data_IF_485379056910
#
_entry.id   IF_485379056910
#
_cell.length_a   1.000
_cell.length_b   1.000
_cell.length_c   1.000
_cell.angle_alpha   90.00
_cell.angle_beta   90.00
_cell.angle_gamma   90.00
#
_symmetry.space_group_name_H-M   'P 1'
#
loop_
_entity.id
_entity.type
_entity.pdbx_description
1 polymer ?
#
# COMPACT_ATOMS: atom_id res chain seq x y z
N UNK A 1 -3.70 -21.78 -12.60
CA UNK A 1 -3.83 -20.97 -11.74
C UNK A 1 -3.28 -21.22 -10.32
N UNK A 2 -2.49 -20.09 -9.33
CA UNK A 2 -2.43 -20.47 -8.13
C UNK A 2 -3.69 -20.93 -7.04
N UNK A 3 -3.83 -21.81 -6.53
CA UNK A 3 -4.80 -22.47 -5.79
C UNK A 3 -5.31 -21.05 -5.06
N UNK A 4 -4.27 -20.05 -4.72
CA UNK A 4 -5.03 -19.00 -3.78
C UNK A 4 -5.76 -18.07 -4.04
N UNK A 5 -5.23 -17.88 -5.70
CA UNK A 5 -5.90 -17.06 -6.46
C UNK A 5 -7.36 -17.45 -7.13
N UNK A 6 -7.48 -18.60 -7.22
CA UNK A 6 -9.09 -19.33 -7.07
C UNK A 6 -9.81 -19.25 -6.28
N UNK A 7 -9.26 -18.97 -5.34
CA UNK A 7 -10.44 -18.87 -4.05
C UNK A 7 -10.72 -17.02 -3.99
N UNK A 8 -9.17 -16.23 -4.00
CA UNK A 8 -9.72 -14.98 -3.93
C UNK A 8 -10.39 -14.03 -4.88
N UNK A 9 -9.92 -14.62 -6.18
CA UNK A 9 -10.57 -13.80 -7.29
C UNK A 9 -12.12 -13.82 -6.93
N UNK A 10 -13.18 -14.83 -6.68
CA UNK A 10 -14.89 -14.79 -6.39
C UNK A 10 -15.43 -13.83 -5.55
N UNK A 11 -14.06 -13.86 -4.13
CA UNK A 11 -14.80 -13.36 -2.83
C UNK A 11 -14.14 -11.57 -3.29
N UNK A 12 -13.28 -11.05 -4.27
CA UNK A 12 -12.93 -10.08 -4.28
C UNK A 12 -13.93 -9.36 -5.49
N UNK A 13 -14.36 -9.98 -6.16
CA UNK A 13 -15.48 -9.75 -7.32
C UNK A 13 -16.61 -9.53 -7.02
N UNK A 14 -17.00 -10.25 -5.59
CA UNK A 14 -18.48 -9.83 -4.39
C UNK A 14 -18.22 -9.25 -3.59
N UNK A 15 -17.20 -8.00 -3.52
CA UNK A 15 -16.96 -7.06 -2.66
C UNK A 15 -16.25 -7.44 -1.81
N UNK A 16 -15.13 -8.37 -1.50
CA UNK A 16 -14.29 -8.85 -0.60
C UNK A 16 -13.05 -7.29 -1.25
N UNK A 17 -12.25 -7.26 -0.37
CA UNK A 17 -10.98 -6.39 0.21
C UNK A 17 -9.64 -7.06 0.45
N UNK A 18 -9.02 -7.08 -0.67
CA UNK A 18 -7.76 -7.54 -1.04
C UNK A 18 -6.59 -6.90 0.11
N UNK A 19 -6.23 -6.87 1.18
CA UNK A 19 -4.99 -5.80 1.08
C UNK A 19 -3.77 -6.64 1.38
N UNK A 20 -2.47 -6.32 0.73
CA UNK A 20 -1.48 -6.98 0.25
C UNK A 20 -0.20 -6.26 1.42
N UNK A 21 0.67 -6.60 2.06
CA UNK A 21 1.37 -5.75 3.01
C UNK A 21 2.94 -6.91 3.15
N UNK A 22 3.77 -6.00 3.39
CA UNK A 22 5.09 -7.06 4.13
C UNK A 22 5.65 -7.77 2.65
N UNK A 23 5.69 -6.88 1.43
CA UNK A 23 5.98 -8.54 0.45
C UNK A 23 7.31 -7.92 0.47
N UNK A 24 8.48 -9.22 0.47
CA UNK A 24 9.32 -9.17 0.25
C UNK A 24 10.34 -9.50 -1.60
N UNK A 25 11.04 -8.52 -1.70
CA UNK A 25 10.98 -8.83 -3.54
C UNK A 25 12.44 -9.99 -3.44
N UNK A 26 11.99 -11.18 -2.70
CA UNK A 26 12.61 -12.62 -3.13
C UNK A 26 12.03 -12.71 -4.26
N UNK A 27 13.44 -13.94 -4.94
CA UNK A 27 12.74 -14.82 -5.79
C UNK A 27 11.02 -15.83 -6.10
N UNK A 28 10.68 -15.79 -4.73
CA UNK A 28 9.99 -17.10 -4.04
C UNK A 28 8.90 -16.65 -4.24
N UNK A 29 7.96 -15.65 -4.28
CA UNK A 29 6.86 -14.66 -4.26
C UNK A 29 6.85 -13.53 -5.48
N UNK A 30 6.97 -13.86 -6.77
CA UNK A 30 6.46 -12.95 -7.80
C UNK A 30 5.13 -12.05 -7.46
N UNK A 31 4.90 -10.73 -7.67
CA UNK A 31 3.57 -9.89 -7.38
C UNK A 31 2.63 -10.49 -8.42
N UNK A 32 2.94 -11.48 -9.49
CA UNK A 32 2.00 -11.67 -10.09
C UNK A 32 1.21 -12.85 -9.26
N UNK A 33 1.53 -13.57 -8.20
CA UNK A 33 0.65 -14.23 -7.77
C UNK A 33 -0.05 -13.77 -6.24
N UNK A 34 0.55 -12.54 -5.81
CA UNK A 34 -0.07 -11.75 -4.98
C UNK A 34 -1.86 -10.81 -5.50
N UNK A 35 -3.00 -11.67 -5.57
CA UNK A 35 -3.79 -11.65 -5.96
C UNK A 35 -4.17 -11.74 -7.38
N UNK A 36 -5.63 -11.24 -8.02
CA UNK A 36 -5.79 -11.26 -9.67
C UNK A 36 -5.28 -10.18 -10.52
N UNK A 37 -4.97 -8.65 -10.01
CA UNK A 37 -4.33 -7.78 -10.55
C UNK A 37 -3.04 -8.14 -11.06
N UNK A 38 -2.07 -8.77 -11.72
CA UNK A 38 -0.43 -8.38 -12.02
C UNK A 38 0.09 -7.28 -11.17
N UNK A 39 0.88 -7.24 -10.41
CA UNK A 39 2.30 -6.01 -10.83
C UNK A 39 3.30 -6.71 -10.22
N UNK A 40 4.75 -5.80 -9.89
CA UNK A 40 6.25 -6.05 -10.24
C UNK A 40 6.75 -5.02 -9.18
N UNK A 41 7.17 -5.98 -7.87
CA UNK A 41 7.79 -5.85 -6.57
C UNK A 41 9.49 -4.94 -7.20
N UNK A 42 9.75 -4.02 -6.97
CA UNK A 42 10.87 -3.33 -7.19
C UNK A 42 12.17 -3.52 -5.93
N UNK A 43 13.15 -2.34 -6.02
CA UNK A 43 13.98 -3.05 -4.85
C UNK A 43 14.07 -1.76 -4.10
N UNK A 44 13.33 -0.56 -4.40
CA UNK A 44 13.39 0.61 -4.15
C UNK A 44 12.81 0.57 -3.06
N UNK A 45 12.91 1.96 -2.12
CA UNK A 45 12.79 1.98 -0.74
C UNK A 45 13.10 3.39 -0.57
N UNK A 46 12.03 3.81 0.78
CA UNK A 46 12.70 5.32 1.42
C UNK A 46 13.01 4.94 2.94
N UNK A 47 14.13 5.33 2.90
CA UNK A 47 14.52 5.09 4.30
C UNK A 47 14.76 6.04 5.21
N UNK A 48 14.61 7.26 4.96
CA UNK A 48 14.39 8.90 5.89
C UNK A 48 13.26 8.47 6.03
N UNK A 49 12.85 8.42 7.19
CA UNK A 49 11.83 8.24 8.43
C UNK A 49 11.39 10.13 8.22
N UNK A 50 11.77 10.71 7.89
CA UNK A 50 11.49 12.43 8.17
C UNK A 50 10.60 12.67 6.49
N UNK A 51 10.54 11.63 5.55
CA UNK A 51 10.60 11.82 4.14
C UNK A 51 9.13 12.26 4.38
N UNK A 52 8.44 13.99 3.50
CA UNK A 52 7.37 13.98 3.25
C UNK A 52 6.45 13.74 2.57
N UNK A 53 5.31 13.03 2.94
CA UNK A 53 4.64 12.24 1.87
C UNK A 53 4.14 13.78 1.16
N UNK A 54 3.90 13.15 -0.29
CA UNK A 54 2.82 13.57 -1.48
C UNK A 54 1.92 12.95 -1.86
N UNK A 55 0.98 13.34 -1.38
CA UNK A 55 -0.46 12.66 -1.95
C UNK A 55 -0.86 12.94 -2.74
N UNK A 56 -1.06 11.54 -3.70
CA UNK A 56 -1.38 11.48 -5.16
C UNK A 56 -3.07 11.16 -5.74
N UNK A 57 -3.06 11.04 -4.41
CA UNK A 57 -4.95 11.00 -4.69
C UNK A 57 -5.49 11.21 -3.52
N UNK A 58 -5.59 13.09 -2.73
CA UNK A 58 -5.82 12.91 -1.77
C UNK A 58 -7.27 12.75 -1.29
N UNK A 59 -8.34 12.77 -2.17
CA UNK A 59 -9.87 12.22 -2.07
C UNK A 59 -10.27 11.12 -2.37
N UNK A 60 -9.30 10.33 -2.29
CA UNK A 60 -9.02 8.57 -2.15
C UNK A 60 -9.86 8.13 -1.00
N UNK A 61 -11.18 7.44 -0.65
CA UNK A 61 -11.25 6.46 0.41
C UNK A 61 -10.46 6.15 1.41
N UNK A 62 -9.22 5.73 1.09
CA UNK A 62 -8.28 4.96 2.06
C UNK A 62 -7.10 6.56 2.09
N UNK A 63 -7.33 7.57 1.46
CA UNK A 63 -6.84 8.88 2.35
C UNK A 63 -8.03 9.35 3.35
N UNK A 64 -9.10 9.27 3.32
CA UNK A 64 -10.27 10.26 4.18
C UNK A 64 -11.32 9.11 4.47
N UNK A 65 -11.23 7.99 4.73
CA UNK A 65 -12.10 7.26 5.87
C UNK A 65 -11.78 6.09 6.09
N UNK A 66 -11.95 5.69 7.64
CA UNK A 66 -12.34 6.68 8.62
C UNK A 66 -11.82 7.97 8.90
N UNK A 67 -10.76 7.95 8.77
CA UNK A 67 -9.63 8.83 8.69
C UNK A 67 -9.25 10.18 7.37
N UNK A 68 -9.42 10.95 7.83
CA UNK A 68 -8.40 12.09 6.73
C UNK A 68 -6.86 11.78 7.34
N UNK A 69 -6.01 11.83 6.66
CA UNK A 69 -5.22 11.68 6.73
C UNK A 69 -3.97 12.68 5.68
N UNK A 70 -3.09 12.85 6.89
CA UNK A 70 -2.28 14.36 6.42
C UNK A 70 -0.89 13.96 6.60
N UNK A 71 0.18 15.15 6.59
CA UNK A 71 1.40 14.77 6.61
C UNK A 71 1.72 14.12 8.26
N UNK A 72 0.90 15.10 9.11
CA UNK A 72 1.07 14.48 10.73
C UNK A 72 0.75 13.01 10.66
N UNK A 73 0.12 12.20 9.87
CA UNK A 73 -0.53 10.88 10.28
C UNK A 73 1.07 9.97 10.13
N UNK A 74 2.20 10.51 9.59
CA UNK A 74 3.48 10.51 9.24
C UNK A 74 4.72 10.91 10.14
N UNK A 75 4.46 12.02 11.04
CA UNK A 75 5.40 12.03 12.52
C UNK A 75 5.29 10.89 12.99
N UNK A 76 6.85 10.85 13.94
CA UNK A 76 7.50 9.84 14.72
C UNK A 76 7.33 8.91 13.99
N UNK A 77 7.56 8.14 12.63
CA UNK A 77 7.63 7.20 12.27
C UNK A 77 9.35 7.00 12.61
N UNK A 78 9.81 5.62 12.48
CA UNK A 78 11.08 5.20 12.95
C UNK A 78 11.57 4.14 11.64
N UNK A 79 12.91 4.40 11.51
CA UNK A 79 13.73 3.77 10.77
C UNK A 79 13.35 4.20 9.30
N UNK A 80 12.05 3.54 8.53
CA UNK A 80 12.06 4.02 7.00
C UNK A 80 10.72 3.82 6.72
N UNK A 81 10.15 4.60 5.73
CA UNK A 81 8.82 5.02 5.06
C UNK A 81 8.25 3.69 4.26
N UNK A 82 8.97 2.69 4.03
CA UNK A 82 8.61 1.55 3.54
C UNK A 82 9.74 0.78 2.63
N UNK A 83 9.75 -0.17 2.67
CA UNK A 83 10.00 -1.27 1.65
C UNK A 83 9.53 -1.84 0.27
N UNK A 84 10.61 -2.38 -0.87
CA UNK A 84 10.10 -3.09 -1.75
C UNK A 84 8.67 -2.33 -2.93
N UNK A 85 9.04 -1.38 -3.34
CA UNK A 85 7.56 -0.18 -3.77
C UNK A 85 7.44 -1.06 -4.76
N UNK A 86 6.36 -1.32 -5.26
CA UNK A 86 5.64 -1.91 -6.72
C UNK A 86 6.46 -0.63 -7.64
N UNK A 87 6.84 -1.08 -9.03
CA UNK A 87 7.32 -1.05 -9.86
C UNK A 87 6.64 -0.26 -11.08
N UNK A 88 6.00 -1.75 -11.59
CA UNK A 88 5.14 -1.84 -12.77
C UNK A 88 3.80 -2.38 -12.07
N UNK A 89 2.92 -1.84 -12.57
CA UNK A 89 1.36 -1.94 -12.23
C UNK A 89 0.47 -1.71 -13.48
N UNK A 90 -0.72 -2.13 -14.13
CA UNK A 90 -1.72 -1.70 -15.17
C UNK A 90 -2.31 -1.04 -14.25
N UNK A 91 -3.23 -0.19 -15.36
CA UNK A 91 -3.74 0.94 -15.82
C UNK A 91 -4.74 1.45 -14.33
N UNK A 92 -5.38 0.30 -14.00
CA UNK A 92 -6.35 -0.23 -12.91
C UNK A 92 -5.77 0.29 -11.55
N UNK A 93 -4.61 0.56 -11.14
CA UNK A 93 -3.92 0.71 -9.98
C UNK A 93 -4.03 1.98 -9.58
N UNK A 94 -4.39 2.81 -8.90
CA UNK A 94 -3.93 4.49 -8.33
C UNK A 94 -3.06 3.81 -7.28
N UNK A 95 -2.07 5.03 -7.49
CA UNK A 95 -0.81 5.58 -6.79
C UNK A 95 -1.76 6.49 -5.49
N UNK A 96 -2.01 6.07 -4.14
CA UNK A 96 -1.85 7.03 -3.16
C UNK A 96 -0.58 8.12 -2.70
N UNK A 97 0.20 7.10 -2.75
CA UNK A 97 1.21 8.28 -2.23
C UNK A 97 2.39 8.45 -2.70
N UNK A 98 3.37 9.35 -2.68
CA UNK A 98 4.71 9.43 -3.29
C UNK A 98 5.54 10.07 -2.04
N UNK A 99 6.69 9.75 -2.82
CA UNK A 99 8.32 10.39 -1.87
C UNK A 99 9.47 9.62 -2.30
N UNK A 100 10.74 10.17 -1.89
CA UNK A 100 11.81 9.69 -2.40
C UNK A 100 12.96 10.12 -0.77
N UNK A 101 13.84 9.62 -1.08
CA UNK A 101 15.14 9.68 0.30
C UNK A 101 15.39 11.15 -0.46
N UNK A 102 16.29 11.72 -0.27
CA UNK A 102 17.14 12.59 -0.90
C UNK A 102 18.04 12.71 -2.12
N UNK A 103 17.94 13.05 -2.86
CA UNK A 103 18.97 13.24 -4.15
C UNK A 103 18.15 11.73 -5.06
N UNK A 104 17.35 11.06 -4.63
CA UNK A 104 16.44 10.20 -5.20
C UNK A 104 15.70 10.26 -6.24
N UNK A 105 14.96 9.36 -7.25
CA UNK A 105 13.67 9.77 -8.05
C UNK A 105 12.12 9.50 -7.01
N UNK A 106 11.33 10.39 -7.38
CA UNK A 106 10.19 10.39 -6.67
C UNK A 106 9.07 8.72 -6.74
N UNK A 107 9.61 8.08 -5.76
CA UNK A 107 8.61 6.73 -5.77
C UNK A 107 7.14 6.92 -5.51
N UNK A 108 6.37 5.91 -5.89
CA UNK A 108 4.92 5.91 -6.21
C UNK A 108 4.20 4.38 -5.83
N UNK A 109 4.88 3.70 -5.75
CA UNK A 109 4.41 2.28 -5.42
C UNK A 109 4.69 1.70 -4.42
N UNK A 110 4.49 2.37 -3.18
CA UNK A 110 4.30 2.54 -1.67
C UNK A 110 3.05 2.44 -1.21
N UNK A 111 2.06 2.46 -2.27
CA UNK A 111 0.58 2.48 -1.35
C UNK A 111 0.10 2.78 -3.23
N UNK A 112 -0.22 1.49 -3.73
CA UNK A 112 -1.17 1.33 -4.61
C UNK A 112 -2.43 0.70 -4.45
N UNK A 113 -3.96 0.88 -5.32
CA UNK A 113 -5.16 0.64 -5.05
C UNK A 113 -5.88 0.60 -6.62
N UNK A 114 -6.61 -0.68 -6.72
CA UNK A 114 -7.27 -1.06 -7.87
C UNK A 114 -8.93 -1.36 -7.02
N UNK A 115 -9.97 -1.13 -8.02
CA UNK A 115 -11.03 -1.86 -8.15
C UNK A 115 -11.36 -2.56 -8.86
N UNK A 116 -11.98 -4.38 -8.43
CA UNK A 116 -11.62 -5.20 -9.20
C UNK A 116 -13.16 -6.45 -8.72
N UNK A 117 -13.86 -5.71 -9.71
CA UNK A 117 -15.51 -6.24 -9.56
C UNK A 117 -16.11 -5.31 -8.71
N UNK A 118 -16.84 -5.61 -7.96
CA UNK A 118 -17.13 -5.03 -6.49
C UNK A 118 -16.42 -4.43 -5.35
N UNK A 119 -15.03 -5.31 -5.17
CA UNK A 119 -13.83 -5.22 -4.53
C UNK A 119 -13.30 -4.26 -4.80
N UNK A 120 -11.84 -4.60 -3.80
CA UNK A 120 -11.02 -3.79 -4.37
C UNK A 120 -9.48 -4.74 -3.55
N UNK A 121 -8.31 -4.36 -4.63
CA UNK A 121 -6.85 -4.94 -4.67
C UNK A 121 -5.99 -3.88 -4.09
N UNK A 122 -5.32 -4.23 -3.00
CA UNK A 122 -4.44 -2.93 -2.69
C UNK A 122 -3.42 -3.49 -2.05
N UNK A 123 -1.81 -2.74 -2.46
CA UNK A 123 -0.71 -3.31 -1.99
C UNK A 123 -0.52 -2.12 -1.36
N UNK A 124 0.30 -2.23 0.23
CA UNK A 124 0.73 -1.17 0.73
C UNK A 124 2.19 -1.62 1.82
N UNK A 125 3.36 -0.98 0.59
CA UNK A 125 4.40 -1.28 1.03
C UNK A 125 5.13 -0.39 2.38
N UNK A 126 4.19 0.13 3.02
CA UNK A 126 4.54 1.01 4.38
C UNK A 126 4.92 0.10 5.51
N UNK A 127 6.21 0.88 5.87
CA UNK A 127 6.75 -0.05 7.13
C UNK A 127 5.88 -0.39 8.17
N UNK A 128 4.47 -0.23 7.61
CA UNK A 128 3.30 -0.01 9.79
C UNK A 128 3.91 -0.92 10.55
N UNK A 129 4.27 -2.07 10.27
CA UNK A 129 4.69 -3.17 11.10
C UNK A 129 5.74 -2.59 12.56
N UNK A 130 6.63 -1.78 11.74
CA UNK A 130 7.76 -1.14 12.67
C UNK A 130 6.81 0.37 13.76
N UNK A 131 6.05 0.52 12.81
CA UNK A 131 5.21 1.76 13.34
C UNK A 131 4.20 1.81 14.51
N UNK A 132 3.59 0.44 14.25
CA UNK A 132 2.15 -0.24 15.12
C UNK A 132 3.53 -0.86 16.26
N UNK A 133 4.84 -0.77 16.23
CA UNK A 133 5.73 -2.02 17.25
C UNK A 133 6.07 -1.03 18.25
N UNK A 134 6.63 0.42 17.51
CA UNK A 134 6.66 1.74 18.02
C UNK A 134 6.04 2.64 18.81
N UNK A 135 4.50 1.88 18.66
CA UNK A 135 3.26 2.67 19.02
C UNK A 135 2.98 4.01 18.20
N UNK A 136 3.59 4.64 17.08
CA UNK A 136 3.20 5.39 16.19
C UNK A 136 1.60 5.63 15.79
N UNK A 137 1.13 7.01 16.56
CA UNK A 137 -0.42 7.04 16.23
C UNK A 137 -1.10 6.94 14.81
N UNK A 138 -0.62 7.79 14.01
CA UNK A 138 -1.12 7.90 12.47
C UNK A 138 -1.24 6.55 11.52
N UNK A 139 0.31 5.51 11.84
CA UNK A 139 0.05 4.27 11.19
C UNK A 139 -1.23 3.45 11.76
N UNK A 140 -1.75 3.65 12.82
CA UNK A 140 -2.81 3.02 12.99
C UNK A 140 -4.33 3.31 12.47
N UNK A 141 -4.00 4.71 12.24
CA UNK A 141 -5.00 5.35 11.37
C UNK A 141 -5.09 4.91 9.92
N UNK A 142 -3.85 5.09 9.17
CA UNK A 142 -4.20 4.07 8.26
C UNK A 142 -4.36 2.68 8.28
N UNK A 143 -4.04 1.94 9.05
CA UNK A 143 -4.64 0.27 8.68
C UNK A 143 -5.81 0.58 9.14
N UNK A 144 -6.82 1.50 10.24
CA UNK A 144 -8.08 1.81 10.11
C UNK A 144 -8.90 1.96 8.89
N UNK A 145 -7.95 2.92 8.22
CA UNK A 145 -8.61 3.28 6.43
C UNK A 145 -8.32 1.92 5.88
N UNK A 146 -7.58 1.11 5.71
CA UNK A 146 -6.93 0.13 5.12
C UNK A 146 -8.44 -1.23 4.76
N UNK A 147 -8.66 -1.26 6.78
CA UNK A 147 -9.18 -2.49 6.63
C UNK A 147 -10.94 -1.93 7.08
N UNK A 148 -11.53 -0.69 6.77
CA UNK A 148 -12.57 0.03 6.72
C UNK A 148 -13.12 -0.11 5.73
N UNK A 149 -14.57 -0.70 5.50
CA UNK A 149 -15.40 -0.86 4.70
C UNK A 149 -16.39 0.06 4.55
N UNK A 150 -16.46 0.57 3.09
CA UNK A 150 -17.17 1.81 2.48
C UNK A 150 -18.90 1.54 2.92
N UNK A 151 -19.30 2.46 3.57
CA UNK A 151 -20.40 2.24 3.85
C UNK A 151 -22.06 2.55 3.25
#
# INVERSE_FOLDING_TARGET
MDRANAVLEPWILNGGRLVMQYATASSDRTASQMGPLPFALGRQRVTREDAVPQFLAPQHPLMTTPNVLDASDFNGWVQERGLYFAQTWPAEFTPLIAWSDPGEPLAQGALITARYGDGSVTYCALSLFRQWRAGVPGSYRILANLVAHDR
#
